data_IF_731716565896
#
_entry.id   IF_731716565896
#
_cell.length_a   1.000
_cell.length_b   1.000
_cell.length_c   1.000
_cell.angle_alpha   90.00
_cell.angle_beta   90.00
_cell.angle_gamma   90.00
#
_symmetry.space_group_name_H-M   'P 1'
#
loop_
_entity.id
_entity.type
_entity.pdbx_description
1 polymer ?
#
# COMPACT_ATOMS: atom_id res chain seq x y z
N UNK A 1 0.75 8.02 8.21
CA UNK A 1 0.50 7.39 6.81
C UNK A 1 1.21 5.98 6.45
N UNK A 2 2.36 6.45 6.29
CA UNK A 2 3.22 5.17 6.18
C UNK A 2 3.83 3.99 6.42
N UNK A 3 4.27 4.68 8.18
CA UNK A 3 3.80 3.24 8.94
C UNK A 3 2.36 2.36 8.74
N UNK A 4 1.41 3.08 9.23
CA UNK A 4 0.23 2.05 8.74
C UNK A 4 0.51 1.74 7.42
N UNK A 5 0.57 1.96 6.61
CA UNK A 5 0.84 1.44 4.86
C UNK A 5 1.57 0.18 5.21
N UNK A 6 2.43 0.22 5.33
CA UNK A 6 3.88 -0.92 6.08
C UNK A 6 3.10 -1.56 7.04
N UNK A 7 2.42 -1.81 8.03
CA UNK A 7 2.04 -2.47 8.62
C UNK A 7 0.66 -3.35 8.12
N UNK A 8 -0.13 -2.49 7.00
CA UNK A 8 -0.91 -3.57 6.30
C UNK A 8 -0.83 -3.71 5.25
N UNK A 9 0.34 -3.81 4.79
CA UNK A 9 1.08 -4.61 3.61
C UNK A 9 2.13 -5.82 4.19
N UNK A 10 2.39 -5.83 5.96
CA UNK A 10 3.13 -6.87 5.99
C UNK A 10 2.49 -7.75 6.83
N UNK A 11 1.51 -7.31 7.73
CA UNK A 11 1.08 -8.13 9.27
C UNK A 11 -0.91 -7.46 8.77
N UNK A 12 -1.26 -7.77 8.12
CA UNK A 12 -2.43 -7.12 8.10
C UNK A 12 -3.70 -7.71 9.11
N UNK A 13 -3.33 -8.73 9.40
CA UNK A 13 -4.17 -9.19 10.99
C UNK A 13 -3.41 -8.64 11.98
N UNK A 14 -2.75 -7.83 12.01
CA UNK A 14 -2.77 -7.27 13.72
C UNK A 14 -3.02 -6.06 13.17
N UNK A 15 -3.66 -5.05 12.73
CA UNK A 15 -4.43 -3.92 12.38
C UNK A 15 -5.50 -4.16 13.63
N UNK A 16 -4.85 -2.77 14.48
CA UNK A 16 -5.90 -2.43 15.56
C UNK A 16 -6.94 -1.04 15.52
N UNK A 17 -7.71 -1.38 16.31
CA UNK A 17 -8.33 0.29 16.07
C UNK A 17 -7.26 1.52 16.94
N UNK A 18 -6.21 1.25 17.03
CA UNK A 18 -5.22 2.30 17.73
C UNK A 18 -4.41 2.68 16.42
N UNK A 19 -4.79 1.76 15.52
CA UNK A 19 -3.95 2.15 14.23
C UNK A 19 -4.59 2.66 13.33
N UNK A 20 -5.87 2.87 13.88
CA UNK A 20 -7.26 3.87 12.95
C UNK A 20 -6.97 4.92 13.82
N UNK A 21 -6.86 4.94 14.74
CA UNK A 21 -6.99 6.29 15.80
C UNK A 21 -5.71 7.08 15.74
N UNK A 22 -5.09 6.42 15.24
CA UNK A 22 -3.54 7.35 15.16
C UNK A 22 -3.72 7.85 13.85
N UNK A 23 -4.11 7.39 12.58
CA UNK A 23 -4.82 8.32 11.73
C UNK A 23 -5.54 9.35 12.11
N UNK A 24 -7.04 8.89 12.81
CA UNK A 24 -7.72 10.30 13.04
C UNK A 24 -7.18 11.40 13.87
N UNK A 25 -5.88 11.37 14.76
CA UNK A 25 -5.48 12.24 15.33
C UNK A 25 -4.36 13.02 14.25
N UNK A 26 -4.23 13.07 13.05
CA UNK A 26 -3.33 13.57 11.45
C UNK A 26 -4.59 14.17 11.11
N UNK A 27 -5.88 14.34 11.96
CA UNK A 27 -7.20 15.16 10.86
C UNK A 27 -7.97 14.48 10.13
N UNK A 28 -7.22 13.04 9.63
CA UNK A 28 -8.05 12.25 8.31
C UNK A 28 -9.08 11.98 9.24
N UNK A 29 -10.11 12.45 8.03
CA UNK A 29 -11.42 11.63 7.95
C UNK A 29 -11.72 10.20 7.36
N UNK A 30 -13.13 9.77 8.00
CA UNK A 30 -13.01 8.26 7.73
C UNK A 30 -12.81 8.00 6.26
N UNK A 31 -13.50 8.72 5.12
CA UNK A 31 -13.14 8.76 4.02
C UNK A 31 -11.67 8.65 3.60
N UNK A 32 -10.78 9.21 4.02
CA UNK A 32 -9.43 9.19 4.00
C UNK A 32 -8.83 8.09 4.09
N UNK A 33 -9.77 7.68 5.11
CA UNK A 33 -8.75 6.93 5.70
C UNK A 33 -9.34 5.40 5.21
N UNK A 34 -10.32 5.12 4.67
CA UNK A 34 -10.74 3.43 3.86
C UNK A 34 -10.44 4.12 2.41
N UNK A 35 -10.26 5.68 1.78
CA UNK A 35 -9.46 5.80 0.90
C UNK A 35 -7.71 4.76 0.93
N UNK A 36 -7.35 5.08 1.61
CA UNK A 36 -5.79 4.20 2.03
C UNK A 36 -5.93 3.07 2.31
N UNK A 37 -6.73 2.62 3.19
CA UNK A 37 -6.86 1.12 2.93
C UNK A 37 -7.01 0.69 1.40
N UNK A 38 -8.23 1.06 0.87
CA UNK A 38 -8.19 0.58 -0.53
C UNK A 38 -7.11 0.79 -1.12
N UNK A 39 -6.27 1.68 -1.32
CA UNK A 39 -5.10 1.84 -2.12
C UNK A 39 -4.24 1.23 -2.12
N UNK A 40 -4.00 0.47 -0.96
CA UNK A 40 -3.18 0.14 -0.05
C UNK A 40 -3.17 -1.65 -0.57
N UNK A 41 -4.37 -1.91 -0.13
CA UNK A 41 -5.00 -3.11 -0.52
C UNK A 41 -5.21 -3.81 -1.93
N UNK A 42 -5.36 -2.76 -2.61
CA UNK A 42 -5.10 -3.15 -3.99
C UNK A 42 -3.96 -3.06 -4.70
N UNK A 43 -2.88 -2.25 -4.45
CA UNK A 43 -1.13 -2.34 -5.16
C UNK A 43 -0.68 -4.19 -4.25
N UNK A 44 -1.04 -4.19 -3.16
CA UNK A 44 -0.86 -5.49 -1.98
C UNK A 44 -1.74 -6.63 -2.85
N UNK A 45 -2.55 -6.44 -3.65
CA UNK A 45 -3.01 -7.73 -4.31
C UNK A 45 -2.68 -7.63 -5.32
N UNK A 46 -2.12 -6.62 -6.50
CA UNK A 46 -1.65 -6.52 -7.67
C UNK A 46 -0.13 -7.15 -7.60
N UNK A 47 0.46 -6.23 -6.75
CA UNK A 47 2.13 -6.95 -6.30
C UNK A 47 2.14 -8.47 -6.66
N UNK A 48 1.43 -8.90 -5.58
CA UNK A 48 1.37 -10.69 -5.07
C UNK A 48 0.51 -11.38 -6.32
N UNK A 49 -0.55 -10.88 -7.50
CA UNK A 49 -0.89 -11.47 -8.95
C UNK A 49 0.41 -11.76 -9.86
N UNK A 50 1.56 -10.38 -9.54
CA UNK A 50 2.44 -10.52 -10.35
C UNK A 50 3.85 -10.91 -10.34
N UNK A 51 3.86 -10.59 -8.77
CA UNK A 51 5.02 -11.34 -8.59
C UNK A 51 4.85 -12.83 -8.33
N UNK A 52 3.62 -13.36 -7.76
CA UNK A 52 3.37 -15.07 -7.77
C UNK A 52 3.15 -16.03 -9.11
N UNK A 53 2.67 -14.96 -9.79
CA UNK A 53 3.19 -15.57 -11.66
C UNK A 53 4.59 -15.44 -12.08
N UNK A 54 5.44 -14.81 -11.51
CA UNK A 54 6.61 -14.55 -12.48
C UNK A 54 6.59 -13.23 -13.27
N UNK A 55 5.62 -12.17 -13.61
CA UNK A 55 5.85 -11.35 -13.96
C UNK A 55 7.14 -10.47 -14.60
N UNK A 56 7.73 -10.29 -15.50
CA UNK A 56 8.45 -9.38 -15.60
C UNK A 56 8.12 -7.66 -16.04
N UNK A 57 9.16 -6.68 -15.40
CA UNK A 57 8.69 -5.39 -15.59
C UNK A 57 8.65 -5.22 -16.73
N UNK A 58 7.80 -3.64 -16.80
CA UNK A 58 7.64 -3.35 -18.27
C UNK A 58 8.71 -3.07 -18.90
N UNK A 59 9.12 -2.63 -20.01
CA UNK A 59 10.19 -2.15 -20.67
C UNK A 59 10.26 -0.66 -20.36
N UNK A 60 9.70 0.44 -19.75
CA UNK A 60 9.72 1.78 -19.81
C UNK A 60 10.38 1.79 -18.19
N UNK A 61 10.57 0.84 -17.13
CA UNK A 61 10.82 0.57 -16.32
C UNK A 61 12.21 -0.27 -16.15
N UNK A 62 13.04 0.37 -15.26
CA UNK A 62 14.27 -0.41 -14.72
C UNK A 62 14.72 0.28 -13.24
N UNK A 63 15.45 -0.90 -12.50
CA UNK A 63 16.26 -0.86 -11.51
C UNK A 63 15.63 0.38 -10.17
N UNK A 64 16.13 1.40 -11.51
CA UNK A 64 16.06 2.74 -10.53
C UNK A 64 14.51 3.63 -10.88
N UNK A 65 13.35 2.97 -11.74
CA UNK A 65 12.02 3.33 -11.77
C UNK A 65 11.75 3.94 -12.90
N UNK A 66 10.94 4.58 -13.26
CA UNK A 66 10.80 5.02 -14.76
C UNK A 66 11.99 5.17 -15.71
N UNK A 67 12.30 4.92 -16.50
CA UNK A 67 13.68 5.72 -17.76
C UNK A 67 12.80 7.02 -18.00
N UNK A 68 13.66 7.75 -17.86
CA UNK A 68 13.51 9.10 -17.42
C UNK A 68 14.37 9.43 -19.26
N UNK A 69 13.51 9.31 -20.22
CA UNK A 69 14.12 9.27 -21.05
C UNK A 69 15.43 11.16 -21.49
#
# INVERSE_FOLDING_TARGET
MCLFAEKLTLQPGTISKLDIETLTDYALSDKEISEIVQIVSYFNYINRVADGLGLEPEEFIDEKGYKIN
#
